data_IF_191666917504
#
_entry.id   IF_191666917504
#
_cell.length_a   1.000
_cell.length_b   1.000
_cell.length_c   1.000
_cell.angle_alpha   90.00
_cell.angle_beta   90.00
_cell.angle_gamma   90.00
#
_symmetry.space_group_name_H-M   'P 1'
#
loop_
_entity.id
_entity.type
_entity.pdbx_description
1 polymer ?
#
# COMPACT_ATOMS: atom_id res chain seq x y z
N UNK A 1 6.20 -1.12 10.55
CA UNK A 1 5.39 -0.05 11.02
C UNK A 1 4.07 -0.81 11.44
N UNK A 2 3.21 -1.48 11.37
CA UNK A 2 1.75 -1.87 11.40
C UNK A 2 2.01 -2.20 12.38
N UNK A 3 2.86 -3.76 12.45
CA UNK A 3 3.54 -4.49 13.81
C UNK A 3 4.07 -3.53 15.11
N UNK A 4 4.56 -2.56 14.90
CA UNK A 4 4.80 -1.53 15.98
C UNK A 4 3.62 -0.80 16.56
N UNK A 5 2.79 -0.26 15.69
CA UNK A 5 1.27 0.09 15.94
C UNK A 5 0.69 -0.91 16.93
N UNK A 6 0.58 -1.90 16.26
CA UNK A 6 -0.09 -3.44 16.90
C UNK A 6 0.59 -3.35 18.41
N UNK A 7 1.89 -3.36 18.93
CA UNK A 7 2.53 -3.66 19.95
C UNK A 7 2.31 -2.57 21.03
N UNK A 8 2.61 -1.34 20.74
CA UNK A 8 2.60 0.27 21.27
C UNK A 8 1.58 0.96 21.73
N UNK A 9 0.22 0.27 20.22
CA UNK A 9 -0.96 0.75 20.48
C UNK A 9 -1.48 1.96 20.98
N UNK A 10 -0.56 3.17 19.91
CA UNK A 10 -0.33 4.59 20.74
C UNK A 10 -1.91 5.17 21.40
N UNK A 11 -1.63 5.59 22.17
CA UNK A 11 -3.44 6.74 22.93
C UNK A 11 -2.95 7.85 22.84
N UNK A 12 -1.97 8.66 22.73
CA UNK A 12 -1.33 9.81 22.69
C UNK A 12 -0.57 9.96 21.72
N UNK A 13 0.18 11.47 21.52
CA UNK A 13 0.86 12.06 20.64
C UNK A 13 2.36 11.61 21.26
N UNK A 14 2.75 11.50 22.44
CA UNK A 14 3.91 11.05 22.52
C UNK A 14 4.22 9.47 22.19
N UNK A 15 3.24 8.67 22.23
CA UNK A 15 3.45 7.13 22.27
C UNK A 15 3.73 7.17 20.21
N UNK A 16 3.30 8.27 19.88
CA UNK A 16 3.51 8.04 18.25
C UNK A 16 4.83 8.25 18.17
N UNK A 17 5.17 9.84 18.99
CA UNK A 17 6.89 10.07 19.15
C UNK A 17 7.60 8.72 19.28
N UNK A 18 7.19 8.07 20.14
CA UNK A 18 8.26 7.03 20.82
C UNK A 18 8.19 5.72 20.11
N UNK A 19 7.27 5.49 18.82
CA UNK A 19 7.04 3.95 18.45
C UNK A 19 8.06 4.39 16.99
N UNK A 20 7.68 5.85 16.01
CA UNK A 20 8.84 6.25 15.09
C UNK A 20 10.35 6.07 15.74
N UNK A 21 10.54 6.25 16.81
CA UNK A 21 11.97 6.13 17.41
C UNK A 21 12.51 4.74 17.47
N UNK A 22 11.03 3.76 18.26
CA UNK A 22 11.77 2.58 18.92
C UNK A 22 11.48 1.66 17.22
N UNK A 23 10.73 2.09 16.19
CA UNK A 23 10.87 0.94 15.32
C UNK A 23 11.84 0.98 14.16
N UNK A 24 12.89 0.25 14.67
CA UNK A 24 14.38 0.33 14.23
C UNK A 24 14.81 -0.98 14.61
N UNK A 25 15.69 -1.55 13.77
CA UNK A 25 16.28 -2.43 14.42
C UNK A 25 17.12 -2.71 15.34
N UNK A 26 17.01 -3.38 16.54
CA UNK A 26 17.45 -3.06 17.84
C UNK A 26 16.41 -2.22 18.99
N UNK A 27 15.80 -1.46 19.00
CA UNK A 27 15.34 -0.57 19.52
C UNK A 27 13.71 -0.99 19.54
N UNK A 28 13.46 -1.52 18.38
CA UNK A 28 12.09 -2.59 18.43
C UNK A 28 11.87 -3.59 19.69
N UNK A 29 12.71 -4.40 20.03
CA UNK A 29 12.82 -5.30 21.36
C UNK A 29 12.42 -4.47 22.40
N UNK A 30 12.41 -3.22 22.56
CA UNK A 30 11.56 -2.37 23.73
C UNK A 30 10.32 -2.19 23.70
N UNK A 31 9.91 -2.00 22.77
CA UNK A 31 8.52 -1.72 22.40
C UNK A 31 7.39 -2.47 23.02
N UNK A 32 7.53 -3.98 23.55
CA UNK A 32 6.47 -4.46 24.03
C UNK A 32 6.92 -4.11 25.73
N UNK A 33 7.97 -3.23 26.57
CA UNK A 33 8.21 -2.99 27.81
C UNK A 33 7.76 -1.52 27.90
N UNK A 34 7.88 -0.96 26.36
CA UNK A 34 7.06 0.45 26.89
C UNK A 34 5.90 0.52 26.89
N UNK A 35 5.17 -0.41 26.06
CA UNK A 35 3.09 -0.34 26.52
C UNK A 35 3.18 -1.19 27.61
N UNK A 36 3.54 -2.17 27.85
CA UNK A 36 3.37 -2.77 29.25
C UNK A 36 3.68 -1.77 30.48
N UNK A 37 4.91 -1.11 30.47
CA UNK A 37 4.89 0.04 31.61
C UNK A 37 4.30 0.99 31.75
N UNK A 38 3.72 1.77 30.47
CA UNK A 38 2.86 2.68 30.67
C UNK A 38 1.15 2.08 30.46
N UNK A 39 0.76 0.85 30.17
CA UNK A 39 -0.39 0.27 30.73
C UNK A 39 -0.38 -0.08 32.27
N UNK A 40 0.66 0.31 33.35
CA UNK A 40 0.94 -0.14 34.37
C UNK A 40 0.76 -1.93 34.80
N UNK A 41 0.89 -2.81 33.80
CA UNK A 41 1.44 -4.13 33.52
C UNK A 41 2.85 -4.78 33.67
N UNK A 42 3.24 -3.94 33.60
CA UNK A 42 5.27 -4.35 33.95
C UNK A 42 5.26 -3.42 35.30
N UNK A 43 5.63 -3.72 36.32
CA UNK A 43 6.74 -3.17 37.30
C UNK A 43 8.00 -2.81 36.96
N UNK A 44 8.44 -1.33 36.99
CA UNK A 44 9.60 -1.07 37.20
C UNK A 44 9.89 -0.08 38.14
N UNK A 45 11.40 0.43 38.78
CA UNK A 45 11.74 1.13 39.43
C UNK A 45 12.58 2.39 38.57
N UNK A 46 12.51 3.66 39.15
CA UNK A 46 13.76 4.37 38.72
C UNK A 46 15.21 4.20 39.53
N UNK A 47 16.49 4.50 38.70
CA UNK A 47 17.40 4.40 40.06
C UNK A 47 17.59 5.09 40.79
N UNK A 48 17.26 6.55 40.55
CA UNK A 48 17.03 7.95 41.33
C UNK A 48 15.83 8.66 40.88
N UNK A 49 15.37 9.47 41.62
CA UNK A 49 14.54 10.62 41.44
C UNK A 49 14.49 11.75 39.99
N UNK A 50 15.67 11.91 40.10
CA UNK A 50 16.48 12.45 38.94
C UNK A 50 16.05 11.81 37.26
N UNK A 51 16.65 10.41 37.80
CA UNK A 51 16.48 9.37 36.38
C UNK A 51 14.64 9.60 36.20
N UNK A 52 13.93 9.13 37.01
CA UNK A 52 12.42 9.57 36.94
C UNK A 52 11.91 11.21 36.44
N UNK A 53 12.49 12.10 36.72
CA UNK A 53 12.40 13.34 36.03
C UNK A 53 12.66 13.18 34.40
N UNK A 54 13.53 12.27 34.01
CA UNK A 54 14.25 12.24 32.64
C UNK A 54 13.48 11.24 31.56
N UNK A 55 13.43 10.31 32.91
CA UNK A 55 12.60 9.32 31.88
C UNK A 55 11.35 9.09 31.95
N UNK A 56 10.77 9.89 32.89
CA UNK A 56 9.11 9.60 33.26
C UNK A 56 8.22 9.30 31.90
N UNK A 57 8.49 9.97 30.90
CA UNK A 57 7.70 9.60 29.59
C UNK A 57 8.28 9.30 28.50
N UNK A 58 9.15 8.66 28.80
CA UNK A 58 9.36 6.75 28.31
C UNK A 58 9.35 5.73 29.51
N UNK A 59 8.53 5.99 30.29
CA UNK A 59 8.65 4.93 31.11
C UNK A 59 9.78 4.24 31.68
N UNK A 60 10.76 4.92 32.03
CA UNK A 60 12.29 4.69 32.48
C UNK A 60 13.12 4.05 31.09
N UNK A 61 12.73 3.75 29.77
CA UNK A 61 13.34 3.41 29.21
C UNK A 61 14.31 4.72 27.68
N UNK A 62 15.68 4.74 27.91
CA UNK A 62 15.90 5.43 27.01
C UNK A 62 16.00 5.28 25.42
N UNK A 63 15.10 6.37 24.91
CA UNK A 63 14.63 6.04 23.62
C UNK A 63 15.79 7.31 22.72
N UNK A 64 15.68 8.67 23.61
CA UNK A 64 16.09 9.38 22.80
C UNK A 64 17.43 9.72 23.04
N UNK A 65 18.47 10.84 22.36
CA UNK A 65 19.61 10.90 22.17
C UNK A 65 19.23 12.29 23.26
N UNK A 66 18.62 12.85 23.53
CA UNK A 66 18.52 14.15 24.12
C UNK A 66 18.58 13.79 25.86
N UNK A 67 17.56 12.65 26.22
CA UNK A 67 17.60 11.96 27.36
C UNK A 67 19.02 11.50 27.64
N UNK A 68 19.90 10.90 27.40
CA UNK A 68 21.12 10.62 27.17
C UNK A 68 22.38 12.09 27.57
N UNK A 69 22.28 13.06 27.40
CA UNK A 69 22.34 14.19 26.94
C UNK A 69 22.16 14.83 28.32
N UNK A 70 20.82 14.73 28.58
CA UNK A 70 20.04 15.49 30.41
C UNK A 70 20.69 14.54 30.91
N UNK A 71 20.67 12.98 31.23
CA UNK A 71 21.76 12.06 32.25
C UNK A 71 22.77 13.00 32.20
N UNK A 72 23.53 13.18 31.61
CA UNK A 72 25.17 13.53 31.85
C UNK A 72 25.48 14.70 32.07
N UNK A 73 24.43 15.65 31.74
CA UNK A 73 24.50 16.86 32.60
C UNK A 73 23.99 17.05 34.03
N UNK A 74 22.90 16.30 34.53
CA UNK A 74 22.27 16.81 35.47
C UNK A 74 22.58 15.38 36.59
N UNK A 75 22.71 14.57 36.35
CA UNK A 75 23.45 13.42 37.33
C UNK A 75 24.60 13.58 37.53
N UNK A 76 25.46 13.56 35.84
CA UNK A 76 26.86 13.64 35.81
C UNK A 76 27.25 14.97 36.44
N UNK A 77 26.84 15.79 35.92
CA UNK A 77 27.26 17.27 36.30
C UNK A 77 28.21 17.63 34.81
N UNK A 78 28.09 17.03 34.10
CA UNK A 78 28.49 17.69 32.25
C UNK A 78 27.84 18.88 32.12
N UNK A 79 28.73 19.53 31.36
CA UNK A 79 28.64 21.28 30.46
C UNK A 79 27.69 20.02 29.21
N UNK A 80 26.68 21.12 28.51
CA UNK A 80 26.35 20.88 27.55
C UNK A 80 27.14 20.47 26.46
N UNK A 81 28.48 21.06 26.12
CA UNK A 81 29.43 20.61 25.47
C UNK A 81 29.71 18.99 25.53
N UNK A 82 29.99 18.71 26.64
CA UNK A 82 30.70 17.56 27.41
C UNK A 82 29.65 16.28 26.92
N UNK A 83 28.59 16.77 27.46
CA UNK A 83 27.65 15.95 27.81
C UNK A 83 27.24 15.49 25.61
N UNK A 84 27.29 16.12 24.98
CA UNK A 84 27.40 15.27 23.82
C UNK A 84 28.63 15.07 22.88
N UNK A 85 29.71 15.30 23.27
CA UNK A 85 30.77 14.49 23.13
C UNK A 85 30.54 13.04 23.61
N UNK A 86 30.05 13.42 25.45
CA UNK A 86 29.99 11.89 26.30
C UNK A 86 28.78 10.75 25.04
N UNK A 87 27.78 11.52 24.85
CA UNK A 87 26.80 10.60 23.81
C UNK A 87 27.60 10.11 22.51
N UNK A 88 28.20 11.14 21.71
CA UNK A 88 29.02 10.59 20.71
C UNK A 88 30.13 9.31 20.76
N UNK A 89 30.73 9.63 22.03
CA UNK A 89 31.80 8.45 22.68
C UNK A 89 31.05 7.50 22.96
N UNK A 90 30.38 7.07 23.47
CA UNK A 90 29.40 5.79 24.02
C UNK A 90 29.01 5.16 22.81
N UNK A 91 28.19 6.07 21.72
CA UNK A 91 27.79 5.87 20.56
C UNK A 91 28.66 4.44 19.30
N UNK A 92 29.77 4.78 20.15
CA UNK A 92 31.11 4.45 18.66
C UNK A 92 31.45 3.25 19.02
N UNK A 93 31.47 2.64 20.26
CA UNK A 93 31.50 1.43 21.07
C UNK A 93 33.50 1.15 21.08
N UNK A 94 34.05 2.03 21.27
CA UNK A 94 35.16 1.72 21.40
C UNK A 94 35.40 1.36 22.80
N UNK A 95 36.31 0.42 22.97
CA UNK A 95 36.42 -0.05 24.50
C UNK A 95 37.33 1.41 25.46
N UNK A 96 38.07 1.54 24.78
CA UNK A 96 38.91 2.72 25.64
C UNK A 96 38.14 4.06 25.85
N UNK A 97 38.01 4.24 24.88
CA UNK A 97 36.88 5.62 24.89
C UNK A 97 35.65 5.61 26.01
N UNK A 98 35.30 4.54 25.58
CA UNK A 98 33.50 3.92 26.82
C UNK A 98 34.51 3.86 28.61
N UNK A 99 35.53 3.35 28.43
CA UNK A 99 36.48 3.38 30.09
C UNK A 99 36.72 4.82 30.61
N UNK A 100 37.39 5.36 29.69
CA UNK A 100 37.46 6.79 30.06
C UNK A 100 36.39 7.29 29.95
N UNK A 101 35.13 7.62 29.36
CA UNK A 101 33.68 8.29 29.66
C UNK A 101 33.14 7.70 30.73
N UNK A 102 33.21 6.38 30.91
CA UNK A 102 32.97 5.61 32.50
C UNK A 102 33.05 6.73 33.82
N UNK A 103 34.78 6.55 33.69
CA UNK A 103 35.60 6.80 34.86
C UNK A 103 35.06 8.09 35.49
N UNK A 104 34.77 9.65 33.98
CA UNK A 104 34.48 10.90 33.74
C UNK A 104 33.43 10.94 34.52
N UNK A 105 32.35 9.81 34.14
CA UNK A 105 30.59 10.26 34.33
C UNK A 105 30.33 9.74 35.84
N UNK A 106 31.18 8.90 36.31
CA UNK A 106 31.47 8.02 37.82
C UNK A 106 31.55 9.30 38.76
N UNK A 107 32.85 9.50 38.35
CA UNK A 107 32.99 10.79 39.09
C UNK A 107 32.21 12.28 39.18
N UNK A 108 31.84 12.42 38.47
CA UNK A 108 30.68 13.75 38.17
C UNK A 108 29.54 13.02 39.21
N UNK A 109 28.73 12.17 39.08
CA UNK A 109 28.26 11.88 39.99
C UNK A 109 28.30 11.45 41.72
N UNK A 110 29.20 11.02 41.55
CA UNK A 110 30.07 10.93 43.04
C UNK A 110 30.07 12.10 43.57
N UNK A 111 30.02 13.36 42.86
CA UNK A 111 30.54 14.21 43.14
C UNK A 111 29.18 15.49 43.33
N UNK A 112 28.24 14.37 42.95
CA UNK A 112 27.05 14.95 42.99
C UNK A 112 25.77 14.47 44.39
N UNK A 113 26.63 13.53 44.56
CA UNK A 113 26.20 12.79 46.05
C UNK A 113 25.69 11.09 45.79
N UNK A 114 25.58 10.98 44.52
CA UNK A 114 25.20 9.99 43.96
C UNK A 114 26.16 8.16 44.66
N UNK A 115 25.62 7.45 44.95
CA UNK A 115 26.16 6.27 45.27
C UNK A 115 27.00 5.89 44.34
N UNK A 116 28.76 4.93 44.40
CA UNK A 116 29.40 4.50 43.07
C UNK A 116 28.14 3.39 42.65
N UNK A 117 27.64 2.47 43.28
CA UNK A 117 26.98 1.76 42.94
C UNK A 117 25.22 1.82 41.71
N UNK A 118 24.75 3.13 42.61
CA UNK A 118 23.83 3.86 41.67
C UNK A 118 24.80 4.40 40.65
N UNK A 119 25.75 4.88 40.25
CA UNK A 119 26.61 5.84 39.42
C UNK A 119 26.88 4.55 38.23
N UNK A 120 27.37 3.81 38.51
CA UNK A 120 27.35 1.92 37.93
C UNK A 120 26.30 1.91 37.33
N UNK A 121 25.45 1.37 38.05
CA UNK A 121 23.86 1.26 37.39
C UNK A 121 23.59 1.91 36.00
N UNK A 122 23.41 3.36 36.59
CA UNK A 122 22.63 4.18 35.18
C UNK A 122 23.76 4.12 34.35
N UNK A 123 25.24 4.34 34.61
CA UNK A 123 25.75 4.20 33.29
C UNK A 123 25.78 2.82 32.58
N UNK A 124 25.64 1.78 33.25
CA UNK A 124 25.36 0.90 32.28
C UNK A 124 24.12 0.48 31.43
N UNK A 125 23.01 1.73 32.19
CA UNK A 125 21.47 1.66 31.32
C UNK A 125 21.88 2.75 29.93
N UNK A 126 23.33 3.47 30.41
CA UNK A 126 22.95 4.46 29.04
C UNK A 126 23.69 3.65 28.57
N UNK A 127 25.13 2.66 28.45
CA UNK A 127 25.69 2.02 27.96
C UNK A 127 24.69 0.85 26.88
N UNK A 128 23.84 0.29 27.23
CA UNK A 128 23.16 -0.32 26.58
C UNK A 128 21.69 0.33 25.91
N UNK A 129 21.66 1.68 25.92
CA UNK A 129 20.63 2.09 25.06
C UNK A 129 21.01 3.60 24.08
N UNK A 130 22.66 3.89 24.73
CA UNK A 130 23.14 5.09 23.67
C UNK A 130 23.15 4.91 22.28
N UNK A 131 23.68 3.67 21.94
CA UNK A 131 23.67 3.33 21.04
C UNK A 131 22.45 2.82 19.68
N UNK A 132 20.92 3.54 20.85
CA UNK A 132 19.70 3.51 19.66
C UNK A 132 18.75 4.72 20.06
N UNK A 133 19.63 5.45 21.12
CA UNK A 133 19.23 6.50 21.14
C UNK A 133 18.94 7.69 19.31
N UNK A 134 17.56 7.77 19.71
CA UNK A 134 16.90 8.74 18.50
C UNK A 134 16.74 10.15 18.50
N UNK A 135 17.14 10.80 17.58
CA UNK A 135 17.05 12.71 17.43
C UNK A 135 15.07 12.74 17.90
N UNK A 136 14.92 12.89 19.13
CA UNK A 136 13.88 13.55 19.75
C UNK A 136 12.51 14.82 18.99
N UNK A 137 13.41 15.57 18.38
CA UNK A 137 13.04 16.67 17.56
C UNK A 137 12.47 16.23 16.01
N UNK A 138 13.60 14.83 15.25
CA UNK A 138 13.17 14.51 13.92
C UNK A 138 11.90 13.36 14.78
N UNK A 139 12.09 12.62 15.69
CA UNK A 139 10.71 11.84 15.92
C UNK A 139 9.41 13.17 15.90
N UNK A 140 9.84 14.15 16.70
CA UNK A 140 8.30 14.99 17.06
C UNK A 140 7.73 15.33 16.03
N UNK A 141 8.73 15.76 14.72
CA UNK A 141 8.21 16.97 13.70
C UNK A 141 7.29 15.75 12.18
N UNK A 142 7.84 14.05 12.52
CA UNK A 142 7.46 13.12 11.71
C UNK A 142 6.33 12.64 12.40
N UNK A 143 6.07 12.29 13.79
CA UNK A 143 4.93 12.50 14.15
C UNK A 143 3.73 13.34 14.11
N UNK A 144 3.89 14.67 13.98
CA UNK A 144 3.03 15.66 13.59
C UNK A 144 2.46 14.80 12.40
N UNK A 145 2.75 14.88 11.31
CA UNK A 145 2.70 14.62 10.04
C UNK A 145 2.06 13.68 10.15
N UNK A 146 2.40 12.70 11.17
CA UNK A 146 1.97 11.25 11.02
C UNK A 146 0.44 11.17 11.84
N UNK A 147 0.26 12.39 12.68
CA UNK A 147 -1.05 12.09 13.07
C UNK A 147 -1.95 12.91 12.30
N UNK A 148 -1.62 14.25 11.51
CA UNK A 148 -2.38 15.01 10.75
C UNK A 148 -2.83 13.91 9.50
N UNK A 149 -2.00 13.22 8.76
CA UNK A 149 -2.16 12.60 7.68
C UNK A 149 -2.87 11.29 7.96
N UNK A 150 -3.39 10.73 9.43
CA UNK A 150 -4.11 10.01 9.78
C UNK A 150 -5.24 9.90 10.21
N UNK A 151 -5.31 11.71 10.55
CA UNK A 151 -6.35 12.59 11.26
C UNK A 151 -7.19 12.65 9.85
N UNK A 152 -7.01 13.61 8.66
CA UNK A 152 -7.44 13.57 7.57
C UNK A 152 -7.85 11.96 7.07
N UNK A 153 -7.19 11.36 6.67
CA UNK A 153 -7.42 9.91 6.33
C UNK A 153 -8.76 9.35 7.26
N UNK A 154 -8.84 9.43 8.35
CA UNK A 154 -10.61 9.28 9.57
C UNK A 154 -11.33 10.18 8.88
N UNK A 155 -11.31 11.48 8.92
CA UNK A 155 -12.32 12.38 8.56
C UNK A 155 -12.66 13.08 7.10
N UNK A 156 -11.53 12.59 6.08
CA UNK A 156 -11.45 13.17 5.04
C UNK A 156 -10.83 11.94 4.12
N UNK A 157 -11.60 10.66 3.94
CA UNK A 157 -10.79 9.49 3.23
C UNK A 157 -11.20 10.01 1.92
N UNK A 158 -11.86 10.48 1.19
CA UNK A 158 -12.06 10.89 -0.49
C UNK A 158 -11.19 12.18 -0.52
N UNK A 159 -11.04 12.68 -0.19
CA UNK A 159 -9.82 13.56 -0.29
C UNK A 159 -8.17 13.22 0.10
N UNK A 160 -8.24 12.41 1.28
CA UNK A 160 -7.16 11.55 1.34
C UNK A 160 -6.61 10.67 0.36
N UNK A 161 -7.28 9.92 -0.38
CA UNK A 161 -7.20 8.99 -1.14
C UNK A 161 -6.80 9.17 -2.56
N UNK A 162 -7.51 10.51 -2.75
CA UNK A 162 -7.55 11.47 -4.13
C UNK A 162 -6.44 11.98 -4.21
N UNK A 163 -6.08 12.48 -3.11
CA UNK A 163 -4.17 13.33 -3.30
C UNK A 163 -3.12 12.68 -2.97
N UNK A 164 -3.16 11.42 -2.26
CA UNK A 164 -2.22 10.23 -2.24
C UNK A 164 -1.96 9.39 -3.44
N UNK A 165 -2.80 8.99 -4.19
CA UNK A 165 -3.15 8.37 -5.39
C UNK A 165 -2.34 9.34 -6.38
N UNK A 166 -2.57 10.91 -6.43
CA UNK A 166 -1.93 11.66 -7.62
C UNK A 166 -0.59 11.55 -7.04
N UNK A 167 -0.16 11.14 -6.06
CA UNK A 167 1.75 11.33 -6.11
C UNK A 167 2.00 10.60 -6.92
N UNK A 168 2.59 10.52 -7.81
CA UNK A 168 3.47 9.86 -9.04
C UNK A 168 4.34 8.98 -8.39
N UNK A 169 4.72 8.97 -6.89
CA UNK A 169 5.54 7.73 -6.09
C UNK A 169 5.22 6.60 -5.57
N UNK A 170 3.39 6.37 -6.05
CA UNK A 170 2.60 5.20 -5.65
C UNK A 170 3.30 4.09 -6.64
N UNK A 171 3.99 2.90 -5.57
CA UNK A 171 3.99 1.87 -6.78
C UNK A 171 3.14 1.40 -7.37
N UNK A 172 2.89 0.20 -8.19
CA UNK A 172 1.52 -0.70 -8.91
C UNK A 172 0.86 -1.27 -7.51
N UNK A 173 2.11 -1.96 -6.61
CA UNK A 173 1.29 -2.30 -5.39
C UNK A 173 0.76 -2.27 -4.23
N UNK A 174 1.66 -0.71 -4.10
CA UNK A 174 0.63 -0.05 -3.59
C UNK A 174 -0.53 0.98 -4.18
N UNK A 175 -0.37 1.18 -4.86
CA UNK A 175 -1.83 1.32 -5.42
C UNK A 175 -3.16 0.58 -5.48
N UNK A 176 -2.44 -0.33 -5.81
CA UNK A 176 -4.04 -1.77 -5.38
C UNK A 176 -4.07 -1.82 -4.08
N UNK A 177 -3.13 -1.11 -3.34
CA UNK A 177 -2.99 -1.93 -1.55
C UNK A 177 -4.29 -0.44 -1.21
N UNK A 178 -4.33 0.77 -1.62
CA UNK A 178 -5.10 2.01 -1.33
C UNK A 178 -6.85 1.52 -1.87
N UNK A 179 -6.79 1.24 -3.16
CA UNK A 179 -7.85 0.51 -3.86
C UNK A 179 -8.54 -0.48 -2.98
N UNK A 180 -7.67 -1.62 -2.33
CA UNK A 180 -8.23 -2.80 -1.85
C UNK A 180 -8.91 -2.49 -0.47
N UNK A 181 -8.21 -1.14 0.17
CA UNK A 181 -8.35 -0.42 1.65
C UNK A 181 -9.90 0.66 1.39
N UNK A 182 -9.84 1.00 0.24
CA UNK A 182 -11.02 1.65 0.06
C UNK A 182 -12.17 0.80 0.36
N UNK A 183 -12.57 0.58 -0.98
CA UNK A 183 -13.34 -0.97 -0.97
C UNK A 183 -13.46 -1.53 0.28
N UNK A 184 -12.87 -2.14 1.42
CA UNK A 184 -12.83 -2.48 2.79
C UNK A 184 -13.66 -1.35 3.64
N UNK A 185 -13.86 0.15 3.25
CA UNK A 185 -14.03 1.03 4.24
C UNK A 185 -15.63 1.57 3.15
N UNK A 186 -15.98 0.88 2.20
CA UNK A 186 -17.34 1.29 1.60
C UNK A 186 -17.14 2.53 1.04
N UNK A 187 -15.79 2.83 0.44
CA UNK A 187 -15.56 3.83 -0.56
C UNK A 187 -15.68 3.38 -1.98
N UNK A 188 -16.35 4.02 -3.00
CA UNK A 188 -16.60 3.14 -4.21
C UNK A 188 -15.34 4.04 -4.72
N UNK A 189 -14.99 2.84 -6.30
CA UNK A 189 -13.99 3.67 -7.05
C UNK A 189 -14.35 3.43 -8.29
N UNK A 190 -14.76 4.22 -8.93
CA UNK A 190 -15.81 4.51 -10.64
C UNK A 190 -14.89 4.18 -10.83
N UNK A 191 -15.03 3.35 -12.39
CA UNK A 191 -14.20 3.37 -13.79
C UNK A 191 -14.35 4.62 -14.22
N UNK A 192 -12.97 4.98 -14.96
CA UNK A 192 -13.25 6.41 -15.64
C UNK A 192 -13.97 6.72 -17.14
N UNK A 193 -14.18 7.54 -17.13
CA UNK A 193 -15.34 8.25 -18.14
C UNK A 193 -15.10 8.95 -19.24
N UNK A 194 -15.26 9.05 -20.43
CA UNK A 194 -14.85 9.63 -21.40
C UNK A 194 -15.49 11.38 -21.20
N UNK A 195 -16.64 11.25 -20.50
CA UNK A 195 -17.54 12.36 -20.31
C UNK A 195 -17.03 12.67 -18.85
N UNK A 196 -16.57 12.15 -18.17
CA UNK A 196 -16.42 12.79 -16.75
C UNK A 196 -15.22 12.76 -15.96
N UNK A 197 -13.88 11.96 -16.46
CA UNK A 197 -13.31 11.87 -16.01
C UNK A 197 -12.46 13.65 -16.17
N UNK A 198 -11.54 13.12 -15.18
CA UNK A 198 -10.43 14.31 -15.23
C UNK A 198 -9.11 13.98 -15.39
N UNK A 199 -8.23 15.20 -15.13
CA UNK A 199 -6.68 14.25 -15.45
C UNK A 199 -5.79 13.81 -13.95
N UNK A 200 -6.80 14.14 -13.12
CA UNK A 200 -6.44 13.55 -11.33
C UNK A 200 -7.71 13.16 -10.94
N UNK A 201 -7.81 12.27 -10.08
CA UNK A 201 -8.73 11.64 -8.77
C UNK A 201 -9.47 12.30 -8.70
N UNK A 202 -11.11 12.49 -8.99
CA UNK A 202 -11.96 13.63 -8.70
C UNK A 202 -13.02 12.98 -7.13
N UNK A 203 -13.58 13.73 -6.55
CA UNK A 203 -14.64 13.09 -5.74
C UNK A 203 -15.90 13.22 -6.30
N UNK A 204 -16.78 12.70 -6.64
CA UNK A 204 -18.13 12.65 -7.21
C UNK A 204 -19.17 11.96 -6.31
N UNK A 205 -20.14 12.30 -5.98
CA UNK A 205 -21.00 11.95 -4.64
C UNK A 205 -20.38 10.92 -3.90
N UNK A 206 -19.23 10.79 -3.36
CA UNK A 206 -18.98 10.13 -2.00
C UNK A 206 -18.36 8.95 -2.96
N UNK A 207 -17.86 8.91 -3.88
CA UNK A 207 -17.09 8.21 -4.61
C UNK A 207 -15.93 8.82 -5.76
N UNK A 208 -14.96 7.96 -5.61
CA UNK A 208 -13.37 8.68 -6.27
C UNK A 208 -14.00 7.89 -7.96
N UNK A 209 -13.56 9.17 -8.84
CA UNK A 209 -13.53 8.64 -9.76
C UNK A 209 -12.36 8.42 -10.64
N UNK A 210 -12.02 7.48 -11.31
CA UNK A 210 -10.99 7.07 -12.32
C UNK A 210 -10.01 7.97 -13.10
N UNK A 211 -8.90 8.83 -13.01
CA UNK A 211 -8.88 9.68 -13.72
C UNK A 211 -7.86 9.08 -15.06
N UNK A 212 -7.96 9.92 -16.35
CA UNK A 212 -7.44 9.78 -17.10
C UNK A 212 -5.67 9.23 -17.41
N UNK A 213 -5.28 10.08 -16.61
CA UNK A 213 -3.64 10.13 -16.38
C UNK A 213 -3.01 8.62 -15.86
N UNK A 214 -3.96 7.85 -15.00
CA UNK A 214 -3.60 6.43 -14.76
C UNK A 214 -4.12 5.44 -16.15
N UNK A 215 -4.58 5.57 -16.77
CA UNK A 215 -5.19 4.99 -18.35
C UNK A 215 -3.92 4.45 -18.92
N UNK A 216 -2.83 3.28 -18.94
CA UNK A 216 -1.75 2.89 -19.74
C UNK A 216 -2.10 3.22 -20.85
N UNK A 217 -0.96 3.63 -21.95
CA UNK A 217 -1.52 3.98 -23.49
C UNK A 217 -2.19 5.04 -23.92
N UNK A 218 -2.83 5.85 -23.28
CA UNK A 218 -3.44 7.18 -23.00
C UNK A 218 -2.73 8.12 -22.42
N UNK A 219 -2.07 8.99 -24.06
CA UNK A 219 -1.53 10.26 -23.14
C UNK A 219 -1.71 11.41 -22.93
N UNK A 220 -0.75 12.66 -21.91
CA UNK A 220 -1.25 13.69 -21.55
C UNK A 220 -2.45 14.58 -22.37
N UNK A 221 -2.15 14.41 -23.77
CA UNK A 221 -2.33 15.66 -24.69
C UNK A 221 -3.50 15.01 -25.28
N UNK A 222 -3.96 13.61 -25.35
CA UNK A 222 -5.08 13.01 -26.15
C UNK A 222 -6.22 13.46 -24.49
N UNK A 223 -5.71 12.70 -23.38
CA UNK A 223 -6.48 13.15 -22.48
C UNK A 223 -7.28 14.86 -22.20
N UNK A 224 -6.21 15.25 -22.84
CA UNK A 224 -6.38 16.85 -22.56
C UNK A 224 -7.54 17.58 -23.54
N UNK A 225 -7.26 17.46 -25.04
CA UNK A 225 -8.04 17.04 -25.60
C UNK A 225 -9.29 16.34 -25.33
N UNK A 226 -9.58 14.87 -24.79
CA UNK A 226 -11.01 14.41 -24.65
C UNK A 226 -11.79 15.66 -23.88
N UNK A 227 -11.38 16.11 -22.52
CA UNK A 227 -11.78 17.22 -21.46
C UNK A 227 -11.90 18.51 -22.48
N UNK A 228 -11.56 18.84 -23.38
CA UNK A 228 -11.80 20.38 -23.72
C UNK A 228 -13.21 19.99 -25.03
N UNK A 229 -12.80 19.01 -25.72
CA UNK A 229 -13.71 18.41 -26.84
C UNK A 229 -15.27 18.32 -26.36
N UNK A 230 -15.60 17.54 -24.70
CA UNK A 230 -16.91 17.37 -24.50
C UNK A 230 -17.29 18.67 -23.82
N UNK A 231 -16.48 19.63 -23.72
CA UNK A 231 -17.06 20.94 -22.89
C UNK A 231 -18.00 21.51 -24.17
N UNK A 232 -17.56 20.90 -25.56
CA UNK A 232 -18.92 20.96 -26.84
C UNK A 232 -19.96 20.45 -26.67
N UNK A 233 -20.48 19.82 -25.98
CA UNK A 233 -21.61 18.97 -25.36
C UNK A 233 -21.39 17.60 -25.18
N UNK A 234 -21.68 16.22 -24.22
CA UNK A 234 -21.53 15.28 -24.30
C UNK A 234 -21.15 14.18 -25.16
N UNK A 235 -20.42 13.08 -25.03
CA UNK A 235 -20.33 11.93 -26.32
C UNK A 235 -21.17 11.13 -25.65
N UNK A 236 -22.19 11.00 -27.10
CA UNK A 236 -22.86 10.05 -27.15
C UNK A 236 -23.26 8.90 -27.17
N UNK A 237 -22.40 8.46 -28.16
CA UNK A 237 -22.07 7.19 -28.26
C UNK A 237 -20.78 6.63 -28.89
N UNK A 238 -20.27 5.76 -29.54
CA UNK A 238 -19.05 5.30 -29.60
C UNK A 238 -18.41 5.99 -30.84
N UNK A 239 -19.42 5.72 -32.01
CA UNK A 239 -18.84 6.26 -33.48
C UNK A 239 -19.02 8.30 -32.86
N UNK A 240 -19.84 8.83 -32.54
CA UNK A 240 -19.95 10.09 -32.05
C UNK A 240 -18.37 10.82 -31.13
N UNK A 241 -17.90 9.48 -30.24
CA UNK A 241 -16.76 9.55 -29.53
C UNK A 241 -15.44 9.90 -30.87
N UNK A 242 -15.68 8.64 -31.79
CA UNK A 242 -13.95 8.31 -32.34
C UNK A 242 -14.37 9.46 -34.00
N UNK A 243 -15.61 9.77 -33.95
CA UNK A 243 -15.24 10.66 -35.30
C UNK A 243 -15.20 12.11 -34.41
N UNK A 244 -15.50 12.84 -33.38
CA UNK A 244 -15.14 13.66 -32.87
C UNK A 244 -13.88 13.98 -32.37
N UNK A 245 -13.11 12.73 -31.87
CA UNK A 245 -11.59 12.89 -31.35
C UNK A 245 -10.69 12.51 -32.92
N UNK A 246 -11.61 12.14 -33.83
CA UNK A 246 -10.39 12.31 -35.07
C UNK A 246 -9.87 13.35 -35.71
N UNK A 247 -10.13 14.97 -35.48
CA UNK A 247 -9.62 15.61 -35.85
C UNK A 247 -8.13 16.04 -34.45
N UNK A 248 -8.15 15.08 -33.70
CA UNK A 248 -7.31 15.46 -31.83
C UNK A 248 -6.16 14.42 -32.79
N UNK A 249 -6.46 13.40 -34.13
CA UNK A 249 -5.10 12.65 -34.26
C UNK A 249 -5.61 11.48 -33.24
N UNK A 250 -6.31 10.41 -32.82
CA UNK A 250 -6.78 9.86 -31.83
C UNK A 250 -6.49 8.56 -32.53
N UNK A 251 -5.79 7.61 -31.86
CA UNK A 251 -5.49 6.35 -32.79
C UNK A 251 -5.68 5.18 -32.21
N UNK A 252 -6.12 3.96 -32.72
CA UNK A 252 -6.72 2.54 -33.16
C UNK A 252 -5.65 2.21 -31.09
N UNK A 253 -4.45 2.20 -30.89
CA UNK A 253 -3.93 1.65 -29.56
C UNK A 253 -4.76 2.76 -28.71
N UNK A 254 -5.09 3.98 -28.54
CA UNK A 254 -5.65 4.83 -27.61
C UNK A 254 -6.73 4.64 -27.18
N UNK A 255 -7.83 4.33 -28.40
CA UNK A 255 -8.87 3.69 -28.24
C UNK A 255 -9.23 2.67 -27.48
N UNK A 256 -8.21 1.84 -27.92
CA UNK A 256 -8.53 0.69 -27.03
C UNK A 256 -8.08 0.63 -25.88
N UNK A 257 -7.01 1.49 -25.58
CA UNK A 257 -6.84 1.92 -24.01
C UNK A 257 -8.06 2.56 -23.01
N UNK A 258 -9.05 2.95 -23.52
CA UNK A 258 -10.10 3.91 -23.19
C UNK A 258 -11.12 2.54 -23.22
N UNK A 259 -11.18 1.84 -23.99
CA UNK A 259 -12.37 0.20 -24.35
C UNK A 259 -11.77 -0.34 -23.05
N UNK A 260 -10.76 -1.19 -22.70
CA UNK A 260 -10.19 -1.68 -22.30
C UNK A 260 -9.81 -1.17 -20.27
N UNK A 261 -10.34 0.31 -20.48
CA UNK A 261 -10.23 0.97 -18.97
C UNK A 261 -11.56 0.92 -18.48
N UNK A 262 -12.80 0.51 -19.39
CA UNK A 262 -13.88 0.56 -19.23
C UNK A 262 -14.83 2.39 -19.51
N UNK A 263 -13.18 3.31 -19.89
CA UNK A 263 -13.89 4.16 -20.00
C UNK A 263 -15.47 4.80 -20.86
N UNK A 264 -15.76 4.01 -21.97
CA UNK A 264 -16.58 4.28 -22.77
C UNK A 264 -17.72 3.24 -22.50
N UNK A 265 -17.53 2.75 -21.33
CA UNK A 265 -18.85 1.69 -21.00
C UNK A 265 -20.18 2.85 -21.13
N UNK A 266 -20.18 3.95 -20.74
CA UNK A 266 -21.49 4.56 -20.77
C UNK A 266 -21.83 4.90 -22.13
N UNK A 267 -21.25 4.77 -23.30
CA UNK A 267 -21.54 5.30 -24.74
C UNK A 267 -21.85 3.42 -25.62
N UNK A 268 -21.37 2.28 -24.95
CA UNK A 268 -21.86 1.06 -25.32
C UNK A 268 -21.49 -0.19 -24.40
N UNK A 269 -22.83 -0.67 -24.22
CA UNK A 269 -22.59 -1.35 -23.21
C UNK A 269 -21.27 -2.74 -23.41
N UNK A 270 -21.31 -3.33 -24.30
CA UNK A 270 -20.21 -4.35 -24.82
C UNK A 270 -18.77 -3.71 -25.12
N UNK A 271 -18.00 -4.21 -24.00
CA UNK A 271 -16.30 -3.83 -24.47
C UNK A 271 -15.57 -4.74 -25.50
N UNK A 272 -16.06 -6.01 -25.81
CA UNK A 272 -15.48 -6.69 -27.00
C UNK A 272 -16.08 -6.26 -28.27
N UNK A 273 -17.40 -5.94 -28.59
CA UNK A 273 -17.88 -5.31 -29.59
C UNK A 273 -17.40 -3.49 -29.51
N UNK A 274 -17.07 -3.21 -28.75
CA UNK A 274 -16.08 -1.87 -29.26
C UNK A 274 -14.78 -2.31 -29.86
N UNK A 275 -13.81 -3.13 -29.29
CA UNK A 275 -12.63 -3.30 -29.64
C UNK A 275 -12.69 -4.06 -31.21
N UNK A 276 -13.41 -4.60 -31.46
CA UNK A 276 -13.63 -4.65 -32.82
C UNK A 276 -14.18 -4.34 -34.02
N UNK A 277 -14.96 -3.10 -33.24
CA UNK A 277 -15.45 -2.45 -33.98
C UNK A 277 -14.49 -0.72 -34.49
N UNK A 278 -13.81 -0.75 -33.91
CA UNK A 278 -12.44 0.58 -33.52
C UNK A 278 -11.83 1.02 -34.97
N UNK A 279 -11.64 -0.61 -35.86
CA UNK A 279 -11.09 0.17 -37.05
C UNK A 279 -11.82 0.50 -37.79
N UNK A 280 -13.65 0.11 -37.93
CA UNK A 280 -14.68 0.63 -38.58
C UNK A 280 -15.00 2.59 -38.33
N UNK A 281 -14.82 2.52 -37.24
CA UNK A 281 -15.04 3.83 -36.40
C UNK A 281 -13.85 4.86 -36.98
N UNK A 282 -13.10 4.53 -36.94
CA UNK A 282 -11.88 5.29 -37.56
C UNK A 282 -12.14 5.18 -38.74
N UNK A 283 -12.41 4.59 -39.88
CA UNK A 283 -12.90 4.34 -41.10
C UNK A 283 -13.90 5.75 -41.38
N UNK A 284 -14.88 5.51 -40.55
CA UNK A 284 -16.03 6.46 -40.78
C UNK A 284 -16.18 7.72 -39.82
N UNK A 285 -14.90 7.97 -39.11
CA UNK A 285 -14.68 9.09 -39.08
C UNK A 285 -13.58 10.05 -39.96
N UNK A 286 -12.83 9.66 -40.61
CA UNK A 286 -12.17 9.33 -42.09
C UNK A 286 -13.16 10.45 -43.41
N UNK A 287 -14.22 8.99 -43.23
CA UNK A 287 -15.11 9.99 -44.19
C UNK A 287 -16.06 11.15 -44.23
N UNK A 288 -15.92 10.99 -42.80
CA UNK A 288 -16.83 12.37 -41.99
C UNK A 288 -15.79 13.38 -42.49
N UNK A 289 -14.67 13.70 -42.48
CA UNK A 289 -13.58 14.77 -42.22
C UNK A 289 -13.13 15.36 -43.98
N UNK A 290 -13.30 16.24 -44.02
CA UNK A 290 -12.85 16.89 -45.40
C UNK A 290 -11.45 17.30 -45.15
N UNK A 291 -10.87 17.27 -46.49
CA UNK A 291 -9.12 17.05 -46.32
C UNK A 291 -8.52 18.59 -45.50
N UNK A 292 -9.10 19.24 -44.88
CA UNK A 292 -9.29 20.41 -44.88
C UNK A 292 -8.93 20.10 -43.10
N UNK A 293 -9.56 19.21 -42.56
CA UNK A 293 -9.51 18.73 -41.22
C UNK A 293 -10.97 19.47 -40.46
N UNK A 294 -12.01 19.83 -41.12
CA UNK A 294 -13.21 20.50 -40.98
C UNK A 294 -14.04 19.31 -41.20
N UNK A 295 -15.30 18.83 -40.26
CA UNK A 295 -16.48 18.25 -40.23
C UNK A 295 -16.72 18.29 -41.81
N UNK A 296 -17.33 17.36 -42.80
CA UNK A 296 -17.72 17.99 -44.38
C UNK A 296 -19.42 17.98 -43.78
N UNK A 297 -20.03 19.45 -43.83
CA UNK A 297 -21.17 20.16 -43.48
C UNK A 297 -21.84 20.28 -45.03
N UNK A 298 -22.35 19.07 -45.20
CA UNK A 298 -23.16 19.39 -46.76
C UNK A 298 -23.29 17.89 -47.14
N UNK A 299 -22.78 16.76 -47.41
CA UNK A 299 -22.94 15.66 -47.74
C UNK A 299 -23.74 15.27 -46.92
N UNK A 300 -24.99 14.49 -47.56
CA UNK A 300 -26.00 14.20 -47.10
C UNK A 300 -25.38 13.15 -45.52
N UNK A 301 -25.66 13.20 -44.52
CA UNK A 301 -25.16 13.06 -43.27
C UNK A 301 -24.74 11.30 -43.68
N UNK A 302 -23.55 10.34 -43.22
CA UNK A 302 -23.11 9.27 -43.94
C UNK A 302 -24.20 8.77 -42.54
N UNK A 303 -25.40 7.09 -43.31
CA UNK A 303 -25.74 6.79 -41.80
C UNK A 303 -24.45 6.18 -40.85
N UNK A 304 -24.95 6.61 -40.14
CA UNK A 304 -23.87 5.73 -38.92
C UNK A 304 -23.66 4.20 -39.29
N UNK A 305 -22.71 3.67 -38.98
CA UNK A 305 -22.51 2.23 -39.11
C UNK A 305 -22.63 1.11 -38.16
N UNK A 306 -23.36 0.46 -37.94
CA UNK A 306 -23.81 -0.80 -37.17
C UNK A 306 -22.64 -0.93 -36.16
N UNK A 307 -22.49 -1.43 -34.95
CA UNK A 307 -21.35 -2.05 -34.27
C UNK A 307 -21.74 -3.74 -34.25
N UNK A 308 -20.29 -3.84 -35.07
CA UNK A 308 -20.10 -4.68 -34.86
C UNK A 308 -20.02 -5.98 -33.66
N UNK A 309 -20.72 -6.78 -33.56
CA UNK A 309 -21.30 -7.48 -32.54
C UNK A 309 -20.26 -8.97 -32.09
N UNK A 310 -19.54 -9.09 -30.67
CA UNK A 310 -18.86 -10.05 -30.26
C UNK A 310 -19.72 -9.56 -28.68
N UNK A 311 -19.05 -11.19 -28.08
CA UNK A 311 -19.98 -11.47 -26.79
C UNK A 311 -18.65 -11.11 -25.95
N UNK A 312 -18.99 -10.12 -24.91
CA UNK A 312 -18.37 -10.16 -23.65
C UNK A 312 -18.06 -10.95 -22.72
N UNK A 313 -16.34 -11.36 -22.36
CA UNK A 313 -16.32 -12.34 -21.78
C UNK A 313 -15.82 -11.57 -20.54
N UNK A 314 -16.61 -11.63 -19.51
CA UNK A 314 -16.43 -10.97 -18.40
C UNK A 314 -14.51 -11.17 -17.69
N UNK A 315 -14.49 -12.03 -17.43
CA UNK A 315 -12.45 -12.53 -16.89
C UNK A 315 -12.03 -12.07 -18.00
N UNK A 316 -12.11 -11.70 -19.43
CA UNK A 316 -11.04 -11.20 -20.29
C UNK A 316 -11.28 -9.90 -20.07
N UNK A 317 -12.38 -9.49 -20.04
CA UNK A 317 -12.43 -7.47 -19.72
C UNK A 317 -12.20 -7.06 -18.26
N UNK A 318 -12.18 -7.93 -17.21
CA UNK A 318 -11.53 -7.91 -16.18
C UNK A 318 -9.41 -7.77 -16.24
N UNK A 319 -8.95 -9.00 -17.31
CA UNK A 319 -7.61 -8.63 -17.76
C UNK A 319 -7.28 -7.66 -18.62
N UNK A 320 -7.90 -7.25 -19.27
CA UNK A 320 -7.75 -5.98 -19.83
C UNK A 320 -8.08 -4.62 -19.00
N UNK A 321 -8.39 -4.79 -18.18
CA UNK A 321 -8.84 -3.81 -17.53
C UNK A 321 -7.89 -3.31 -16.24
N UNK A 322 -6.96 -4.90 -15.55
CA UNK A 322 -5.95 -4.52 -15.24
C UNK A 322 -4.79 -4.01 -15.54
N UNK A 323 -4.66 -4.64 -16.86
CA UNK A 323 -3.52 -4.26 -17.83
C UNK A 323 -3.50 -3.10 -18.36
N UNK A 324 -4.90 -2.20 -18.47
CA UNK A 324 -5.09 -0.33 -18.87
C UNK A 324 -4.85 0.17 -17.54
N UNK A 325 -5.45 -0.31 -16.60
CA UNK A 325 -5.58 0.88 -15.40
C UNK A 325 -4.60 0.10 -13.87
N UNK A 326 -3.91 -1.35 -14.11
CA UNK A 326 -3.53 -1.63 -12.93
C UNK A 326 -4.34 -2.14 -11.89
N UNK A 327 -5.53 -2.15 -11.78
CA UNK A 327 -6.19 -2.56 -10.98
C UNK A 327 -7.65 -2.99 -11.68
N UNK A 328 -8.59 -4.17 -11.16
CA UNK A 328 -9.95 -4.28 -11.14
C UNK A 328 -10.91 -3.75 -10.58
N UNK A 329 -11.74 -2.55 -11.31
CA UNK A 329 -12.93 -1.65 -10.86
C UNK A 329 -13.93 -2.25 -10.44
N UNK A 330 -14.57 -3.43 -12.30
CA UNK A 330 -15.66 -3.00 -12.25
C UNK A 330 -15.92 -4.76 -11.43
N UNK A 331 -15.83 -5.91 -10.80
CA UNK A 331 -16.39 -7.13 -10.40
C UNK A 331 -14.60 -7.85 -9.98
N UNK A 332 -14.71 -8.46 -8.85
CA UNK A 332 -13.97 -9.29 -8.75
C UNK A 332 -14.24 -10.89 -9.52
N UNK A 333 -12.83 -11.72 -10.08
CA UNK A 333 -13.16 -13.05 -10.45
C UNK A 333 -13.87 -13.90 -10.19
N UNK A 334 -13.75 -13.76 -8.94
CA UNK A 334 -14.27 -14.88 -8.09
C UNK A 334 -15.90 -14.82 -8.15
N UNK A 335 -16.77 -13.67 -8.44
CA UNK A 335 -17.69 -13.59 -7.80
C UNK A 335 -18.58 -14.14 -9.01
N UNK A 336 -17.95 -14.25 -10.43
CA UNK A 336 -18.29 -15.09 -11.40
C UNK A 336 -18.15 -16.54 -11.31
N UNK A 337 -17.66 -17.36 -9.92
CA UNK A 337 -17.16 -18.35 -9.69
C UNK A 337 -18.32 -18.98 -8.68
N UNK A 338 -18.99 -17.96 -7.77
CA UNK A 338 -19.70 -18.28 -6.62
C UNK A 338 -20.24 -19.43 -6.14
N UNK A 339 -20.90 -19.50 -7.47
CA UNK A 339 -21.97 -21.29 -7.36
C UNK A 339 -20.81 -22.52 -7.16
N UNK A 340 -19.87 -22.50 -7.90
CA UNK A 340 -18.69 -23.42 -8.08
C UNK A 340 -18.05 -23.38 -6.94
N UNK A 341 -17.81 -22.48 -6.37
CA UNK A 341 -16.81 -21.79 -4.72
C UNK A 341 -17.72 -22.57 -3.82
N UNK A 342 -19.01 -22.36 -3.95
CA UNK A 342 -19.79 -22.42 -2.67
C UNK A 342 -19.77 -23.95 -2.54
N UNK A 343 -20.16 -25.01 -3.82
CA UNK A 343 -19.90 -26.15 -3.67
C UNK A 343 -18.92 -27.10 -2.92
N UNK A 344 -17.82 -26.19 -3.41
CA UNK A 344 -16.16 -26.50 -3.26
C UNK A 344 -15.68 -26.10 -0.98
N UNK A 345 -17.01 -25.77 -0.78
CA UNK A 345 -16.87 -25.22 0.48
C UNK A 345 -15.39 -24.65 1.15
N UNK A 346 -14.83 -23.82 0.31
CA UNK A 346 -14.06 -22.92 0.44
C UNK A 346 -14.42 -21.66 1.49
N UNK A 347 -13.27 -21.45 1.82
CA UNK A 347 -13.74 -20.03 3.16
C UNK A 347 -13.16 -19.01 2.39
N UNK A 348 -13.36 -17.49 3.21
CA UNK A 348 -13.27 -16.70 3.16
C UNK A 348 -11.68 -15.97 3.55
N UNK A 349 -11.17 -15.35 3.13
CA UNK A 349 -9.56 -14.95 3.53
C UNK A 349 -9.56 -14.37 5.17
N UNK A 350 -10.71 -13.72 5.33
CA UNK A 350 -11.14 -12.76 6.59
C UNK A 350 -11.61 -14.27 7.57
N UNK A 351 -12.51 -15.20 7.02
CA UNK A 351 -12.66 -16.28 7.90
C UNK A 351 -11.39 -17.40 8.72
N UNK A 352 -10.29 -17.31 8.17
CA UNK A 352 -8.88 -18.39 8.86
C UNK A 352 -8.92 -17.96 9.73
N UNK A 353 -8.52 -19.04 10.19
CA UNK A 353 -8.16 -19.19 11.99
C UNK A 353 -6.72 -19.82 11.85
N UNK A 354 -6.27 -19.78 13.34
CA UNK A 354 -4.46 -19.95 12.61
C UNK A 354 -4.54 -21.23 13.51
N UNK A 355 -3.94 -21.70 12.81
CA UNK A 355 -3.43 -23.59 13.06
C UNK A 355 -4.42 -24.48 12.49
N UNK A 356 -5.77 -24.10 11.70
CA UNK A 356 -6.94 -24.91 11.55
C UNK A 356 -6.27 -24.90 10.27
N UNK A 357 -6.41 -26.35 9.24
CA UNK A 357 -6.37 -26.63 7.87
C UNK A 357 -7.65 -25.98 7.22
N UNK A 358 -7.57 -25.07 6.17
CA UNK A 358 -8.57 -24.43 5.42
C UNK A 358 -8.37 -24.45 3.82
N UNK A 359 -9.60 -24.67 3.32
CA UNK A 359 -9.36 -24.36 1.86
C UNK A 359 -9.58 -22.93 1.21
N UNK A 360 -9.01 -22.21 0.68
CA UNK A 360 -9.40 -21.15 0.09
C UNK A 360 -9.19 -20.82 -1.50
N UNK A 361 -10.64 -20.05 -2.15
CA UNK A 361 -10.56 -19.68 -3.06
C UNK A 361 -9.60 -18.14 -3.27
N UNK A 362 -8.66 -17.81 -4.30
CA UNK A 362 -8.27 -16.21 -4.50
C UNK A 362 -7.81 -16.29 -5.83
N UNK A 363 -7.41 -15.11 -5.79
CA UNK A 363 -6.74 -15.20 -7.38
C UNK A 363 -5.29 -14.16 -7.11
N UNK A 364 -4.50 -14.46 -7.55
CA UNK A 364 -2.96 -14.28 -7.56
C UNK A 364 -2.67 -13.15 -8.13
N UNK A 365 -2.45 -12.01 -7.10
CA UNK A 365 -1.88 -10.97 -7.65
C UNK A 365 -0.65 -11.00 -8.10
N UNK A 366 0.18 -11.49 -7.14
CA UNK A 366 2.36 -11.26 -7.29
C UNK A 366 2.19 -12.79 -6.89
N UNK A 367 3.70 -13.16 -7.59
CA UNK A 367 4.79 -14.52 -7.39
C UNK A 367 5.93 -13.65 -7.14
N UNK A 368 6.89 -14.04 -6.03
CA UNK A 368 7.73 -13.52 -5.75
C UNK A 368 8.45 -15.24 -5.58
N UNK A 369 9.45 -15.24 -6.53
CA UNK A 369 10.76 -16.70 -6.32
C UNK A 369 12.00 -16.38 -5.99
N UNK A 370 12.03 -17.23 -5.13
CA UNK A 370 13.52 -17.41 -4.38
C UNK A 370 14.25 -18.50 -4.09
N UNK A 371 15.21 -18.70 -3.69
CA UNK A 371 16.13 -19.95 -3.47
C UNK A 371 16.25 -20.25 -1.90
N UNK A 372 16.16 -21.41 -1.71
CA UNK A 372 16.41 -21.92 -0.50
C UNK A 372 17.39 -21.93 0.20
N UNK A 373 18.24 -22.29 1.05
CA UNK A 373 19.71 -22.62 1.61
C UNK A 373 20.00 -23.94 1.21
N UNK A 374 18.95 -24.55 0.50
CA UNK A 374 19.43 -25.80 -0.24
C UNK A 374 19.57 -25.44 -1.37
N UNK A 375 19.47 -24.50 -2.22
CA UNK A 375 18.75 -23.96 -3.59
C UNK A 375 18.11 -24.46 -4.13
N UNK A 376 17.02 -25.17 -3.73
CA UNK A 376 15.91 -25.51 -3.83
C UNK A 376 14.45 -24.61 -4.32
N UNK A 377 14.02 -24.43 -5.55
CA UNK A 377 13.05 -22.98 -5.44
C UNK A 377 11.84 -23.15 -4.79
N UNK A 378 11.56 -22.06 -4.13
CA UNK A 378 9.90 -21.80 -3.55
C UNK A 378 9.61 -20.74 -4.15
N UNK A 379 8.51 -20.20 -3.83
CA UNK A 379 7.77 -18.76 -4.13
C UNK A 379 6.70 -18.75 -2.99
N UNK A 380 6.30 -17.18 -2.91
CA UNK A 380 5.82 -16.52 -2.04
C UNK A 380 4.55 -15.89 -2.62
N UNK A 381 3.48 -15.92 -3.08
CA UNK A 381 1.92 -15.27 -3.44
C UNK A 381 1.52 -14.90 -3.16
N UNK A 382 1.25 -13.55 -3.29
CA UNK A 382 0.38 -12.37 -3.11
C UNK A 382 -1.06 -12.91 -3.53
N UNK A 383 -1.97 -13.01 -2.59
CA UNK A 383 -3.25 -13.66 -2.99
C UNK A 383 -4.34 -12.66 -2.28
N UNK A 384 -5.86 -12.54 -3.74
CA UNK A 384 -6.73 -11.54 -3.01
C UNK A 384 -7.91 -12.48 -3.04
N UNK A 385 -8.71 -12.08 -1.99
CA UNK A 385 -10.46 -12.45 -2.01
C UNK A 385 -11.58 -11.57 -2.17
N UNK A 386 -12.43 -11.55 -2.28
CA UNK A 386 -13.42 -10.06 -1.80
C UNK A 386 -12.95 -9.96 -0.47
N UNK A 387 -12.60 -10.25 0.46
CA UNK A 387 -12.29 -10.01 2.44
C UNK A 387 -11.10 -9.62 2.22
N UNK A 388 -10.30 -9.87 1.43
CA UNK A 388 -8.28 -9.37 1.76
C UNK A 388 -7.82 -10.08 1.20
N UNK A 389 -6.23 -9.40 1.63
CA UNK A 389 -5.03 -9.77 1.01
C UNK A 389 -4.81 -10.71 1.62
N UNK A 390 -3.43 -11.98 1.10
CA UNK A 390 -3.12 -12.89 2.18
C UNK A 390 -1.85 -13.09 1.58
N UNK A 391 -0.66 -13.62 2.35
CA UNK A 391 0.37 -13.64 1.75
C UNK A 391 0.64 -15.30 2.10
N UNK A 392 0.83 -16.38 1.05
CA UNK A 392 1.04 -17.91 0.54
C UNK A 392 2.58 -18.06 0.54
N UNK A 393 3.10 -18.80 1.32
CA UNK A 393 4.19 -19.46 1.25
C UNK A 393 4.15 -20.49 0.39
N UNK A 394 5.02 -21.09 -0.81
CA UNK A 394 4.38 -22.31 -1.31
C UNK A 394 6.03 -22.57 -1.34
N UNK A 395 6.43 -23.54 -0.14
CA UNK A 395 7.74 -25.09 -0.24
C UNK A 395 8.09 -25.42 -1.38
N UNK A 396 9.50 -26.03 -1.51
CA UNK A 396 10.07 -26.67 -3.00
C UNK A 396 8.68 -27.63 -3.77
N UNK A 397 8.37 -29.15 -3.17
CA UNK A 397 7.73 -29.57 -3.30
C UNK A 397 6.52 -29.26 -3.25
N UNK A 398 5.44 -28.15 -3.16
CA UNK A 398 4.38 -27.83 -3.89
C UNK A 398 4.72 -27.10 -5.02
N UNK A 399 6.06 -26.62 -4.65
CA UNK A 399 6.17 -25.49 -5.92
C UNK A 399 6.43 -26.19 -7.19
N UNK A 400 7.18 -26.79 -7.06
CA UNK A 400 7.81 -27.82 -8.31
C UNK A 400 6.23 -28.10 -9.02
N UNK A 401 4.96 -28.76 -8.36
CA UNK A 401 3.77 -29.17 -9.23
C UNK A 401 3.01 -28.46 -9.67
N UNK A 402 3.33 -27.01 -9.07
CA UNK A 402 2.60 -26.32 -9.38
C UNK A 402 3.24 -24.56 -10.71
N UNK A 403 4.46 -24.70 -10.66
CA UNK A 403 5.05 -23.74 -11.09
C UNK A 403 4.55 -23.21 -12.42
N UNK A 404 4.29 -24.34 -13.29
CA UNK A 404 3.77 -24.45 -14.82
C UNK A 404 2.55 -23.73 -15.00
N UNK A 405 1.56 -23.46 -14.23
CA UNK A 405 0.28 -23.25 -14.45
C UNK A 405 -0.15 -21.89 -13.45
N UNK A 406 0.90 -21.45 -12.34
CA UNK A 406 0.49 -20.41 -11.54
C UNK A 406 0.95 -19.07 -12.25
N UNK A 407 0.46 -18.32 -12.31
CA UNK A 407 0.36 -17.13 -12.97
C UNK A 407 -0.27 -16.06 -12.18
N UNK A 408 0.09 -14.58 -12.51
CA UNK A 408 -0.75 -13.46 -12.27
C UNK A 408 -2.08 -13.75 -12.61
N UNK A 409 -3.39 -13.12 -11.93
CA UNK A 409 -4.27 -13.43 -12.04
C UNK A 409 -4.94 -14.24 -12.51
N UNK A 410 -3.99 -15.56 -12.09
CA UNK A 410 -5.07 -16.88 -12.49
C UNK A 410 -5.67 -17.32 -10.75
N UNK A 411 -6.74 -17.36 -11.15
CA UNK A 411 -8.12 -18.37 -10.18
C UNK A 411 -6.91 -19.65 -9.61
N UNK A 412 -7.11 -19.75 -8.30
CA UNK A 412 -6.73 -21.02 -7.55
C UNK A 412 -7.32 -21.68 -6.30
N UNK A 413 -7.22 -22.57 -5.90
CA UNK A 413 -8.33 -23.05 -4.80
C UNK A 413 -6.57 -23.58 -3.97
N UNK A 414 -6.31 -22.79 -2.48
CA UNK A 414 -5.13 -23.20 -1.95
C UNK A 414 -5.75 -24.28 -0.73
N UNK A 415 -5.51 -25.07 -0.55
CA UNK A 415 -5.25 -25.66 0.68
C UNK A 415 -4.34 -25.76 1.75
N UNK A 416 -4.16 -25.32 2.67
CA UNK A 416 -2.81 -25.01 4.08
C UNK A 416 -3.49 -24.57 5.22
N UNK A 417 -2.86 -23.78 5.88
CA UNK A 417 -3.02 -23.35 7.08
C UNK A 417 -2.59 -22.02 7.59
N UNK A 418 -3.31 -20.76 8.24
CA UNK A 418 -2.35 -19.91 8.79
C UNK A 418 -0.91 -20.58 9.44
N UNK A 419 -0.06 -20.08 9.48
CA UNK A 419 1.09 -20.39 10.21
C UNK A 419 1.05 -19.62 11.62
N UNK A 420 1.80 -20.07 13.18
CA UNK A 420 1.91 -19.39 14.24
C UNK A 420 2.78 -18.65 14.23
N UNK A 421 3.61 -18.50 13.60
CA UNK A 421 4.96 -17.16 13.50
C UNK A 421 4.57 -15.60 13.69
N UNK A 422 5.60 -15.40 13.99
CA UNK A 422 5.12 -13.58 13.98
C UNK A 422 4.87 -12.75 12.55
N UNK A 423 5.01 -13.47 11.62
CA UNK A 423 4.38 -12.82 10.44
C UNK A 423 3.54 -14.22 10.04
N UNK A 424 1.94 -13.70 9.81
CA UNK A 424 1.12 -14.30 9.48
C UNK A 424 0.89 -14.88 7.70
N UNK A 425 1.32 -15.87 7.50
CA UNK A 425 1.99 -16.52 6.18
C UNK A 425 0.66 -17.59 6.16
N UNK A 426 0.17 -17.99 5.25
CA UNK A 426 -0.63 -19.07 4.75
C UNK A 426 0.46 -19.99 4.14
N UNK A 427 0.47 -21.13 4.61
CA UNK A 427 1.77 -22.06 4.05
C UNK A 427 0.42 -22.95 3.39
N UNK A 428 0.78 -23.22 2.03
CA UNK A 428 -0.16 -24.01 0.75
C UNK A 428 0.40 -25.28 0.92
N UNK A 429 -0.09 -26.61 1.52
CA UNK A 429 0.01 -27.99 1.35
C UNK A 429 -0.28 -28.66 -0.19
N UNK A 430 -1.77 -27.83 -1.07
CA UNK A 430 -1.67 -27.99 -2.05
C UNK A 430 -2.28 -26.54 -2.73
N UNK A 431 -2.17 -26.79 -4.00
CA UNK A 431 -2.46 -25.09 -5.17
C UNK A 431 -2.86 -25.94 -6.44
N UNK A 432 -5.10 -25.64 -6.86
CA UNK A 432 -5.32 -26.01 -7.73
C UNK A 432 -5.71 -25.33 -8.62
N UNK A 433 -5.44 -25.22 -10.29
CA UNK A 433 -5.98 -23.94 -10.62
C UNK A 433 -7.34 -24.55 -11.02
N UNK A 434 -8.25 -22.93 -10.64
CA UNK A 434 -9.74 -22.76 -10.96
C UNK A 434 -9.64 -22.84 -12.68
N UNK A 435 -10.10 -24.01 -13.66
CA UNK A 435 -10.60 -23.58 -14.89
C UNK A 435 -11.97 -23.13 -15.00
N UNK A 436 -11.74 -21.52 -15.36
CA UNK A 436 -13.50 -20.84 -15.99
C UNK A 436 -13.72 -21.50 -16.61
N UNK A 437 -15.81 -21.77 -16.32
CA UNK A 437 -15.57 -22.41 -17.48
C UNK A 437 -16.20 -20.99 -18.63
N UNK A 438 -16.21 -21.59 -19.64
CA UNK A 438 -16.24 -20.64 -21.23
C UNK A 438 -17.40 -19.98 -21.13
N UNK A 439 -18.66 -20.15 -19.86
CA UNK A 439 -19.94 -19.83 -20.17
C UNK A 439 -20.40 -19.01 -19.11
N UNK A 440 -18.94 -18.37 -18.22
CA UNK A 440 -19.69 -17.40 -17.22
C UNK A 440 -19.81 -16.27 -17.24
#
# INVERSE_FOLDING_TARGET
MKRGIQIINPQCFDDVVALLALNRPGPMGFMKNYALRRDGKEKFTYLSDDLKAILGSTYGIIVYQEQVNQIARDIAGMTPGEADLFRRAISKKDKAVMAANKEKFIKGCLAKGYSQKTADSIFEHIAKFANYGFNKSHSVAYAVLTCRMAWLKANYPLEFYSAILQTGSTSETKFGEYISEMKKRGIAVLPPSVNHSSMYFDVKEKALLFPFSAIHGLNSLMAKNIIEERQKGPFTDFFNFVTRMYSYKINELQILALVNAGALDELYPSRASMRITIKAALQFAELNYSEDGQLSIGIAALETPLMNEDVDRPIDNLDFEYDAIGVMLSSNPLDYQKEKLDMLGVKQIAQLETGKTSKIACVIKNIKQFKTKKNEQMAVLKVYDQTGDLDVTIFPRVFDTVKGYITRNSIVIITGHLDNREEQSFLADTIEKLEVSENA
#
